data_IF_939891977899
#
_entry.id   IF_939891977899
#
_cell.length_a   1.000
_cell.length_b   1.000
_cell.length_c   1.000
_cell.angle_alpha   90.00
_cell.angle_beta   90.00
_cell.angle_gamma   90.00
#
_symmetry.space_group_name_H-M   'P 1'
#
loop_
_entity.id
_entity.type
_entity.pdbx_description
1 polymer ?
#
# COMPACT_ATOMS: atom_id res chain seq x y z
N UNK A 1 -18.47 -29.49 -36.18
CA UNK A 1 -17.36 -29.98 -35.13
C UNK A 1 -16.69 -28.51 -35.05
N UNK A 2 -16.53 -27.48 -34.42
CA UNK A 2 -15.52 -26.49 -35.03
C UNK A 2 -14.77 -26.43 -33.37
N UNK A 3 -13.83 -26.62 -33.32
CA UNK A 3 -13.30 -27.00 -32.27
C UNK A 3 -12.86 -25.29 -32.20
N UNK A 4 -13.18 -24.43 -31.02
CA UNK A 4 -13.04 -23.26 -30.50
C UNK A 4 -11.60 -23.17 -29.92
N UNK A 5 -10.16 -22.65 -30.58
CA UNK A 5 -9.03 -22.74 -29.67
C UNK A 5 -9.32 -21.87 -28.45
N UNK A 6 -9.23 -22.69 -26.96
CA UNK A 6 -9.30 -21.62 -25.87
C UNK A 6 -7.54 -20.96 -26.04
N UNK A 7 -7.32 -19.89 -26.17
CA UNK A 7 -6.30 -19.21 -25.90
C UNK A 7 -6.34 -18.86 -24.49
N UNK A 8 -5.10 -19.70 -23.96
CA UNK A 8 -4.60 -19.54 -22.36
C UNK A 8 -4.30 -17.79 -22.26
N UNK A 9 -4.94 -17.03 -21.95
CA UNK A 9 -4.58 -16.15 -20.78
C UNK A 9 -3.84 -15.97 -19.53
N UNK A 10 -2.54 -15.29 -19.98
CA UNK A 10 -1.70 -15.51 -18.74
C UNK A 10 -1.69 -13.98 -17.69
N UNK A 11 -1.90 -14.47 -16.60
CA UNK A 11 -2.74 -13.43 -16.00
C UNK A 11 -1.34 -13.11 -14.79
N UNK A 12 -0.97 -11.66 -14.69
CA UNK A 12 0.17 -11.11 -13.80
C UNK A 12 -0.89 -9.94 -13.18
N UNK A 13 -1.46 -10.42 -11.96
CA UNK A 13 -1.70 -9.41 -10.89
C UNK A 13 0.17 -8.97 -10.27
N UNK A 14 0.01 -8.00 -10.44
CA UNK A 14 1.44 -7.96 -10.04
C UNK A 14 1.18 -6.98 -8.16
N UNK A 15 1.20 -7.38 -7.40
CA UNK A 15 1.10 -7.18 -5.88
C UNK A 15 2.75 -6.72 -5.69
N UNK A 16 2.87 -5.48 -5.82
CA UNK A 16 3.62 -4.80 -5.29
C UNK A 16 4.06 -4.29 -4.03
N UNK A 17 4.02 -5.72 -3.44
CA UNK A 17 4.41 -6.12 -1.77
C UNK A 17 6.35 -6.65 -1.92
N UNK A 18 7.15 -5.63 -2.21
CA UNK A 18 8.70 -5.87 -1.98
C UNK A 18 9.58 -4.87 -2.67
N UNK A 19 10.18 -4.53 -1.18
CA UNK A 19 10.91 -3.74 -1.51
C UNK A 19 12.46 -4.32 -2.14
N UNK A 20 12.78 -4.09 -3.38
CA UNK A 20 13.80 -4.25 -3.90
C UNK A 20 14.81 -3.47 -3.95
N UNK A 21 16.13 -3.05 -3.34
CA UNK A 21 16.94 -1.95 -2.60
C UNK A 21 17.45 -1.63 -4.42
N UNK A 22 16.86 -0.62 -4.94
CA UNK A 22 17.47 0.43 -6.01
C UNK A 22 18.57 0.44 -4.82
N UNK A 23 19.70 0.70 -6.00
CA UNK A 23 20.98 1.55 -5.36
C UNK A 23 20.59 3.31 -5.34
N UNK A 24 20.39 3.72 -4.37
CA UNK A 24 20.18 5.21 -4.30
C UNK A 24 21.37 5.94 -5.03
N UNK A 25 21.41 6.17 -6.15
CA UNK A 25 22.41 7.24 -6.39
C UNK A 25 21.83 8.35 -5.89
N UNK A 26 22.75 9.29 -5.12
CA UNK A 26 22.69 10.79 -4.44
C UNK A 26 22.28 11.74 -5.42
N UNK A 27 21.45 12.18 -5.53
CA UNK A 27 20.75 13.16 -6.73
C UNK A 27 19.97 14.22 -5.56
N UNK A 28 20.30 15.70 -5.66
CA UNK A 28 20.30 17.21 -5.15
C UNK A 28 18.44 16.74 -4.83
N UNK A 29 18.08 16.86 -4.03
CA UNK A 29 16.45 17.18 -3.39
C UNK A 29 16.55 18.48 -3.76
N UNK A 30 15.31 18.81 -4.34
CA UNK A 30 15.08 19.95 -4.61
C UNK A 30 14.75 20.64 -3.67
N UNK A 31 15.24 21.77 -3.33
CA UNK A 31 14.85 22.62 -2.12
C UNK A 31 13.43 23.64 -2.11
N UNK A 32 12.23 22.80 -1.54
CA UNK A 32 11.07 23.17 -1.69
C UNK A 32 11.25 24.71 -0.49
N UNK A 33 10.67 25.75 -0.49
CA UNK A 33 10.54 26.65 0.52
C UNK A 33 9.56 26.70 1.38
N UNK A 34 9.58 26.81 2.93
CA UNK A 34 9.03 26.68 4.25
C UNK A 34 7.25 26.70 4.05
N UNK A 35 6.72 25.79 3.81
CA UNK A 35 5.19 26.30 3.86
C UNK A 35 5.28 25.29 4.88
N UNK A 36 4.59 25.47 6.29
CA UNK A 36 4.47 24.13 7.25
C UNK A 36 3.53 23.80 6.96
N UNK A 37 2.49 23.32 5.66
CA UNK A 37 1.79 22.80 5.00
C UNK A 37 2.24 21.95 4.18
N UNK A 38 2.65 20.67 4.25
CA UNK A 38 2.73 19.25 3.35
C UNK A 38 1.78 18.39 2.71
N UNK A 39 1.50 18.35 1.63
CA UNK A 39 0.84 17.12 0.66
C UNK A 39 1.47 15.72 0.33
N UNK A 40 1.31 15.14 0.79
CA UNK A 40 1.71 13.72 0.26
C UNK A 40 1.03 12.98 -1.13
N UNK A 41 2.10 13.39 -2.21
CA UNK A 41 1.54 12.54 -3.88
C UNK A 41 2.05 11.44 -4.10
N UNK A 42 1.71 10.68 -4.27
CA UNK A 42 2.23 9.80 -5.29
C UNK A 42 2.25 9.70 -6.40
N UNK A 43 2.91 9.41 -7.64
CA UNK A 43 2.64 9.35 -8.93
C UNK A 43 2.72 7.95 -9.67
N UNK A 44 1.37 7.73 -10.90
CA UNK A 44 1.27 6.71 -11.41
C UNK A 44 1.13 6.77 -12.48
N UNK A 45 1.76 6.01 -13.19
CA UNK A 45 2.06 5.71 -14.64
C UNK A 45 1.41 5.08 -15.67
N UNK A 46 0.21 5.78 -16.08
CA UNK A 46 -0.75 5.26 -16.64
C UNK A 46 -1.44 5.74 -18.32
N UNK A 47 -0.15 6.48 -18.33
CA UNK A 47 -0.12 6.63 -19.85
C UNK A 47 0.17 5.32 -20.66
N UNK A 48 -0.30 4.39 -21.51
CA UNK A 48 0.09 3.60 -22.59
C UNK A 48 0.98 3.59 -23.72
N UNK A 49 1.71 2.51 -24.02
CA UNK A 49 2.75 3.35 -25.24
C UNK A 49 3.72 4.32 -25.25
N UNK A 50 4.04 4.71 -24.03
CA UNK A 50 4.81 5.42 -23.44
C UNK A 50 6.38 4.81 -23.10
N UNK A 51 7.45 4.80 -23.33
CA UNK A 51 8.51 4.47 -22.65
C UNK A 51 8.94 5.44 -21.54
N UNK A 52 9.44 4.35 -20.27
CA UNK A 52 9.79 5.12 -18.90
C UNK A 52 9.95 6.86 -19.13
N UNK A 53 9.37 7.38 -18.28
CA UNK A 53 9.54 8.91 -17.97
C UNK A 53 10.24 9.10 -16.65
N UNK A 54 10.93 10.18 -17.27
CA UNK A 54 11.18 11.15 -15.57
C UNK A 54 10.41 11.91 -15.59
N UNK A 55 10.26 12.31 -14.34
CA UNK A 55 8.94 12.78 -13.62
C UNK A 55 9.67 14.54 -13.22
N UNK A 56 9.67 15.62 -13.91
CA UNK A 56 9.73 16.62 -13.13
C UNK A 56 8.47 17.85 -12.52
N UNK A 57 9.57 18.25 -11.74
CA UNK A 57 7.62 19.17 -10.21
C UNK A 57 8.71 21.15 -10.48
N UNK A 58 8.29 21.79 -11.02
CA UNK A 58 9.16 22.81 -11.21
C UNK A 58 10.84 22.74 -11.50
N UNK A 59 10.72 22.19 -12.68
CA UNK A 59 11.85 21.69 -13.54
C UNK A 59 13.10 21.03 -12.39
N UNK A 60 12.24 20.61 -11.53
CA UNK A 60 13.11 19.55 -10.50
C UNK A 60 13.04 18.33 -10.87
N UNK A 61 14.12 17.19 -11.00
CA UNK A 61 13.62 16.25 -11.28
C UNK A 61 13.15 15.61 -10.06
N UNK A 62 12.51 14.84 -10.15
CA UNK A 62 11.70 14.03 -8.99
C UNK A 62 11.76 12.92 -8.84
N UNK A 63 11.13 12.10 -9.91
CA UNK A 63 11.22 10.65 -9.85
C UNK A 63 11.54 10.34 -11.34
N UNK A 64 12.81 9.60 -11.04
CA UNK A 64 13.56 9.13 -12.63
C UNK A 64 12.85 8.04 -12.82
N UNK A 65 13.17 7.81 -14.32
CA UNK A 65 12.85 6.54 -15.03
C UNK A 65 11.43 5.69 -14.30
N UNK A 66 10.28 6.31 -14.31
CA UNK A 66 8.93 5.68 -13.61
C UNK A 66 8.10 5.15 -14.99
N UNK A 67 8.58 3.86 -14.34
CA UNK A 67 8.02 3.22 -16.32
C UNK A 67 6.46 3.08 -15.76
N UNK A 68 5.66 2.43 -17.38
CA UNK A 68 4.41 2.20 -17.34
C UNK A 68 3.85 0.96 -16.25
N UNK A 69 2.92 1.32 -15.54
CA UNK A 69 2.20 0.15 -14.03
C UNK A 69 2.91 0.57 -12.92
N UNK A 70 3.74 1.43 -13.42
CA UNK A 70 4.59 1.47 -11.93
C UNK A 70 4.04 3.00 -10.98
N UNK A 71 3.96 2.63 -9.64
CA UNK A 71 3.78 4.12 -8.63
C UNK A 71 4.87 4.32 -7.86
N UNK A 72 4.77 5.33 -7.57
CA UNK A 72 6.04 5.75 -6.37
C UNK A 72 5.49 5.49 -5.26
N UNK A 73 6.50 5.82 -3.83
CA UNK A 73 6.13 5.70 -2.76
C UNK A 73 5.23 7.48 -2.73
N UNK A 74 4.53 7.56 -1.69
CA UNK A 74 4.07 9.41 -0.96
C UNK A 74 4.97 9.65 -1.02
N UNK A 75 5.23 11.40 -1.26
CA UNK A 75 6.42 12.18 -1.63
C UNK A 75 6.01 13.27 -1.27
N UNK A 76 6.74 13.97 0.08
CA UNK A 76 6.10 14.93 0.56
C UNK A 76 6.01 16.47 -0.10
N UNK A 77 5.19 17.25 -0.78
CA UNK A 77 5.58 18.31 -1.33
C UNK A 77 4.11 19.80 -0.65
N UNK A 78 4.99 20.75 0.03
CA UNK A 78 4.24 21.88 0.47
C UNK A 78 3.28 22.08 -0.15
N UNK A 79 2.09 23.04 0.38
CA UNK A 79 1.37 23.45 -0.21
C UNK A 79 1.78 24.52 -1.59
N UNK A 80 0.99 24.26 -2.51
CA UNK A 80 0.82 25.61 -3.21
C UNK A 80 0.89 24.97 -5.04
N UNK A 81 1.31 26.04 -6.18
CA UNK A 81 1.53 25.54 -7.44
C UNK A 81 2.32 25.12 -7.69
N UNK A 82 2.42 24.00 -9.13
CA UNK A 82 3.42 23.58 -9.44
C UNK A 82 3.25 23.25 -11.35
N UNK A 83 4.15 22.49 -11.48
CA UNK A 83 4.63 22.63 -12.76
C UNK A 83 5.11 21.39 -13.57
N UNK A 84 4.42 20.36 -13.89
CA UNK A 84 4.35 18.81 -13.69
C UNK A 84 5.33 19.38 -15.13
N UNK A 85 6.33 18.26 -15.41
CA UNK A 85 6.76 17.90 -17.00
C UNK A 85 7.19 16.69 -17.04
N UNK A 86 7.01 15.99 -18.13
CA UNK A 86 7.69 14.70 -18.71
C UNK A 86 8.46 14.73 -19.55
N UNK A 87 9.81 13.70 -19.16
CA UNK A 87 10.61 13.09 -20.15
C UNK A 87 11.07 11.79 -20.16
N UNK A 88 11.55 11.25 -21.37
CA UNK A 88 12.11 10.53 -21.72
C UNK A 88 12.83 10.07 -20.76
N UNK A 89 13.08 9.33 -20.60
CA UNK A 89 13.78 8.64 -18.92
C UNK A 89 15.44 8.71 -19.53
N UNK A 90 16.47 9.39 -18.46
CA UNK A 90 18.10 10.13 -18.98
C UNK A 90 17.88 11.10 -20.44
N UNK A 91 17.08 11.27 -20.53
CA UNK A 91 17.25 12.35 -21.55
C UNK A 91 17.81 13.78 -21.10
N UNK A 92 18.44 14.97 -21.85
CA UNK A 92 18.82 16.13 -21.04
C UNK A 92 17.77 17.02 -20.62
N UNK A 93 17.94 17.78 -19.46
CA UNK A 93 16.80 18.69 -19.08
C UNK A 93 16.42 19.68 -19.98
N UNK A 94 17.27 19.69 -20.71
CA UNK A 94 17.37 21.04 -22.34
C UNK A 94 16.21 20.43 -22.99
N UNK A 95 16.16 19.11 -23.22
CA UNK A 95 14.92 18.21 -24.17
C UNK A 95 14.16 18.90 -24.24
N UNK A 96 12.80 18.98 -25.04
CA UNK A 96 11.83 19.58 -24.59
C UNK A 96 10.84 18.57 -24.04
N UNK A 97 9.94 18.57 -23.00
CA UNK A 97 9.30 17.83 -21.93
C UNK A 97 8.31 17.26 -23.50
N UNK A 98 7.65 15.52 -23.29
CA UNK A 98 6.77 15.20 -23.91
C UNK A 98 5.39 15.53 -23.09
N UNK A 99 5.08 16.33 -22.12
CA UNK A 99 3.89 16.86 -21.43
C UNK A 99 4.44 17.68 -20.81
N UNK A 100 3.94 18.78 -20.43
CA UNK A 100 3.88 19.53 -19.50
C UNK A 100 2.47 20.03 -18.64
N UNK A 101 1.94 20.34 -17.63
CA UNK A 101 0.84 20.72 -17.23
C UNK A 101 1.09 21.52 -15.97
N UNK A 102 0.48 22.33 -15.24
CA UNK A 102 0.05 23.12 -14.30
C UNK A 102 -0.77 22.28 -13.33
N UNK A 103 -0.43 22.11 -11.84
CA UNK A 103 -1.06 21.48 -11.13
C UNK A 103 -1.67 22.67 -9.69
N UNK A 104 -2.15 22.42 -9.01
CA UNK A 104 -2.38 23.10 -7.85
C UNK A 104 -2.81 21.96 -6.60
N UNK A 105 -1.90 21.99 -5.54
CA UNK A 105 -2.08 21.46 -4.30
C UNK A 105 -2.49 22.27 -3.48
N UNK A 106 -3.45 22.11 -2.64
CA UNK A 106 -4.63 22.66 -2.11
C UNK A 106 -4.44 22.44 -0.46
N UNK A 107 -4.25 22.75 0.83
CA UNK A 107 -4.39 22.82 2.05
C UNK A 107 -6.33 21.68 2.10
N UNK A 108 -6.31 20.79 2.41
CA UNK A 108 -7.49 20.49 2.74
C UNK A 108 -7.85 20.67 4.08
N UNK A 109 -8.74 21.27 4.32
CA UNK A 109 -9.54 21.83 5.30
C UNK A 109 -9.63 20.27 6.64
N UNK A 110 -9.53 19.46 6.23
CA UNK A 110 -9.70 18.27 7.37
C UNK A 110 -8.37 17.11 7.23
N UNK A 111 -7.12 17.51 7.07
CA UNK A 111 -5.95 16.56 7.39
C UNK A 111 -5.78 15.63 6.47
N UNK A 112 -6.60 15.81 5.32
CA UNK A 112 -6.30 14.60 3.79
C UNK A 112 -5.12 15.11 3.78
N UNK A 113 -3.86 14.58 3.69
CA UNK A 113 -2.76 15.25 3.06
C UNK A 113 -2.16 14.46 1.74
N UNK A 114 -3.33 13.46 1.31
CA UNK A 114 -2.90 12.16 0.44
C UNK A 114 -3.34 12.14 -0.80
N UNK A 115 -2.48 12.89 -1.61
CA UNK A 115 -3.32 12.52 -3.32
C UNK A 115 -2.41 11.84 -4.20
N UNK A 116 -3.42 10.78 -4.74
CA UNK A 116 -2.84 9.77 -6.28
C UNK A 116 -2.92 11.02 -7.41
N UNK A 117 -1.98 11.27 -7.63
CA UNK A 117 -1.43 11.59 -8.98
C UNK A 117 -1.21 10.71 -10.64
N UNK A 118 -2.34 10.70 -10.89
CA UNK A 118 -2.04 9.31 -12.24
C UNK A 118 -2.19 10.26 -13.78
N UNK A 119 -0.45 9.84 -14.16
CA UNK A 119 -0.40 10.89 -15.53
C UNK A 119 -1.08 9.47 -16.75
N UNK A 120 -1.74 9.60 -17.50
CA UNK A 120 -3.15 9.06 -18.20
C UNK A 120 -3.08 9.77 -19.55
N UNK A 121 -3.77 9.22 -20.38
CA UNK A 121 -4.64 9.75 -21.44
C UNK A 121 -5.44 10.90 -21.10
N UNK A 122 -5.70 12.10 -21.43
CA UNK A 122 -7.22 12.85 -21.96
C UNK A 122 -7.93 12.11 -22.97
N UNK A 123 -9.65 12.78 -23.03
CA UNK A 123 -10.30 12.56 -23.80
C UNK A 123 -10.26 12.73 -25.18
N UNK A 124 -8.78 13.19 -25.68
CA UNK A 124 -8.56 13.83 -26.87
C UNK A 124 -7.28 12.48 -27.16
N UNK A 125 -6.89 11.63 -26.42
CA UNK A 125 -5.72 10.64 -26.50
C UNK A 125 -4.07 11.29 -25.78
N UNK A 126 -4.12 12.19 -25.48
CA UNK A 126 -3.04 13.18 -25.08
C UNK A 126 -2.93 12.73 -24.05
N UNK A 127 -0.95 13.05 -23.38
CA UNK A 127 -1.38 12.70 -22.16
C UNK A 127 -1.32 13.71 -21.10
N UNK A 128 -1.83 13.58 -20.02
CA UNK A 128 -2.52 14.31 -19.47
C UNK A 128 -2.44 14.04 -17.61
N UNK A 129 -2.31 14.72 -16.48
CA UNK A 129 -2.19 14.46 -15.49
C UNK A 129 -4.27 14.82 -14.70
N UNK A 130 -3.98 13.59 -14.09
CA UNK A 130 -5.33 13.54 -13.00
C UNK A 130 -4.96 13.36 -11.57
N UNK A 131 -5.09 14.63 -10.90
CA UNK A 131 -5.11 14.61 -9.26
C UNK A 131 -6.34 13.89 -8.82
N UNK A 132 -6.58 12.79 -8.07
CA UNK A 132 -7.45 12.02 -6.96
C UNK A 132 -6.92 12.20 -5.86
N UNK A 133 -8.12 12.80 -4.63
CA UNK A 133 -7.96 12.73 -3.27
C UNK A 133 -7.96 11.34 -2.56
N UNK A 134 -6.93 11.15 -1.57
CA UNK A 134 -7.28 9.79 -0.87
C UNK A 134 -7.89 10.11 0.43
N UNK A 135 -8.95 9.15 0.09
CA UNK A 135 -10.23 9.98 1.93
C UNK A 135 -9.36 8.66 2.42
N UNK A 136 -8.88 9.11 3.60
CA UNK A 136 -7.25 8.35 4.89
C UNK A 136 -8.88 8.35 6.47
N UNK A 137 -10.13 8.95 6.20
CA UNK A 137 -10.45 8.75 7.54
C UNK A 137 -10.78 7.77 7.65
N UNK A 138 -10.38 7.73 9.49
CA UNK A 138 -10.49 6.35 9.61
C UNK A 138 -11.58 5.28 9.52
N UNK A 139 -11.27 4.11 9.31
CA UNK A 139 -12.53 3.18 9.48
C UNK A 139 -12.52 2.47 10.74
N UNK A 140 -13.61 2.12 11.37
CA UNK A 140 -14.43 0.98 12.16
C UNK A 140 -12.94 -0.16 11.99
N UNK A 141 -12.20 -0.65 13.24
CA UNK A 141 -11.14 -1.68 12.82
C UNK A 141 -12.14 -2.67 12.41
N UNK A 142 -11.40 -3.57 11.46
CA UNK A 142 -11.73 -4.46 10.80
C UNK A 142 -12.75 -4.40 9.37
N UNK A 143 -12.50 -3.41 8.90
CA UNK A 143 -12.62 -2.52 7.49
C UNK A 143 -11.48 -1.94 6.65
N UNK A 144 -11.43 -1.93 5.45
CA UNK A 144 -10.52 -1.61 4.90
C UNK A 144 -11.37 -0.56 4.56
N UNK A 145 -11.28 0.36 3.56
CA UNK A 145 -11.58 1.30 2.06
C UNK A 145 -11.22 0.96 1.09
N UNK A 146 -11.82 1.01 0.12
CA UNK A 146 -12.15 0.78 -1.20
C UNK A 146 -12.20 2.05 -2.37
N UNK A 147 -11.55 2.45 -3.43
CA UNK A 147 -12.08 2.95 -4.27
C UNK A 147 -11.42 2.40 -5.65
N UNK A 148 -12.19 2.66 -6.89
CA UNK A 148 -11.69 2.57 -8.72
C UNK A 148 -11.60 3.55 -9.53
N UNK A 149 -10.65 3.80 -10.00
CA UNK A 149 -10.32 4.49 -10.78
C UNK A 149 -9.74 3.88 -11.88
N UNK A 150 -10.95 4.56 -13.23
CA UNK A 150 -11.15 3.91 -14.43
C UNK A 150 -9.69 4.85 -15.66
N UNK A 151 -8.64 4.47 -15.97
CA UNK A 151 -7.64 5.12 -16.72
C UNK A 151 -7.69 4.18 -18.29
N UNK A 152 -8.27 3.72 -18.11
CA UNK A 152 -8.45 3.35 -20.31
C UNK A 152 -9.32 3.95 -21.01
N UNK A 153 -8.57 5.15 -21.74
CA UNK A 153 -9.15 5.62 -22.41
C UNK A 153 -10.22 4.91 -23.90
N UNK A 154 -11.63 5.37 -23.85
CA UNK A 154 -12.17 4.48 -25.39
C UNK A 154 -12.84 3.14 -24.60
N UNK A 155 -12.46 2.87 -23.36
CA UNK A 155 -13.23 2.04 -22.86
C UNK A 155 -14.96 1.93 -22.58
N UNK A 156 -15.60 1.63 -22.86
CA UNK A 156 -17.20 1.61 -21.95
C UNK A 156 -17.18 1.98 -20.02
N UNK A 157 -18.17 2.75 -19.09
CA UNK A 157 -17.75 2.68 -18.03
C UNK A 157 -17.58 1.20 -17.46
N UNK A 158 -17.14 1.36 -16.49
CA UNK A 158 -16.53 -0.41 -15.54
C UNK A 158 -17.23 -0.64 -14.28
N UNK A 159 -17.16 -1.22 -13.83
CA UNK A 159 -17.59 -1.94 -12.48
C UNK A 159 -16.42 -2.81 -12.14
N UNK A 160 -16.23 -2.67 -10.44
CA UNK A 160 -15.33 -3.93 -9.99
C UNK A 160 -16.35 -4.52 -9.02
N UNK A 161 -16.32 -5.62 -9.23
CA UNK A 161 -17.13 -6.65 -8.69
C UNK A 161 -16.70 -8.51 -8.24
N UNK A 162 -17.36 -8.74 -7.00
CA UNK A 162 -16.35 -10.56 -7.42
C UNK A 162 -16.63 -11.39 -7.84
N UNK A 163 -15.82 -12.55 -8.14
CA UNK A 163 -16.17 -13.61 -9.20
C UNK A 163 -17.23 -14.19 -9.15
N UNK A 164 -18.23 -14.06 -8.06
CA UNK A 164 -19.41 -14.88 -7.86
C UNK A 164 -20.83 -13.71 -8.27
N UNK A 165 -19.69 -12.56 -8.56
CA UNK A 165 -21.09 -11.51 -9.25
C UNK A 165 -21.48 -10.46 -8.47
N UNK A 166 -21.06 -9.98 -6.87
CA UNK A 166 -21.56 -9.49 -5.91
C UNK A 166 -21.01 -8.18 -6.49
N UNK A 167 -21.13 -6.81 -6.52
CA UNK A 167 -20.62 -6.08 -6.78
C UNK A 167 -19.84 -5.06 -5.78
N UNK A 168 -18.87 -4.44 -6.10
CA UNK A 168 -17.98 -3.40 -5.14
C UNK A 168 -18.15 -1.99 -5.35
N UNK A 169 -18.37 -1.53 -6.83
CA UNK A 169 -18.20 -0.29 -7.36
C UNK A 169 -18.67 -0.24 -8.40
N UNK A 170 -19.41 0.62 -9.06
CA UNK A 170 -20.50 0.70 -10.31
C UNK A 170 -20.01 2.01 -10.77
N UNK A 171 -20.17 1.56 -11.84
CA UNK A 171 -20.25 3.08 -13.51
C UNK A 171 -19.02 4.04 -13.63
N UNK A 172 -18.05 3.54 -13.33
CA UNK A 172 -17.16 4.54 -13.34
C UNK A 172 -16.83 4.58 -14.61
N UNK A 173 -16.70 6.05 -14.67
CA UNK A 173 -16.60 6.38 -16.29
C UNK A 173 -14.85 6.64 -16.61
N UNK A 174 -14.62 6.79 -17.39
CA UNK A 174 -12.98 6.71 -17.98
C UNK A 174 -12.31 8.20 -16.80
N UNK A 175 -11.28 8.45 -16.68
CA UNK A 175 -10.58 9.52 -16.10
C UNK A 175 -11.24 10.12 -14.88
N UNK A 176 -12.36 9.16 -14.28
CA UNK A 176 -12.84 9.73 -12.97
C UNK A 176 -12.40 8.06 -11.64
N UNK A 177 -12.87 8.79 -10.61
CA UNK A 177 -12.63 8.01 -9.65
C UNK A 177 -14.00 7.39 -9.22
N UNK A 178 -14.36 6.69 -8.39
CA UNK A 178 -15.41 5.82 -7.85
C UNK A 178 -15.51 7.12 -6.47
N UNK A 179 -17.14 6.67 -5.83
CA UNK A 179 -17.31 6.87 -4.36
C UNK A 179 -16.11 5.45 -3.58
N UNK A 180 -16.13 6.08 -2.45
CA UNK A 180 -15.30 4.75 -1.61
C UNK A 180 -16.38 3.95 -0.88
N UNK A 181 -16.66 2.80 -0.80
CA UNK A 181 -17.06 1.84 0.01
C UNK A 181 -16.02 0.84 1.51
N UNK A 182 -16.55 1.06 2.46
CA UNK A 182 -16.00 -0.01 3.18
C UNK A 182 -16.13 -1.60 3.35
N UNK A 183 -15.13 -1.91 3.22
CA UNK A 183 -15.39 -3.27 2.95
C UNK A 183 -14.77 -4.21 4.64
N UNK A 184 -15.21 -5.07 5.01
CA UNK A 184 -15.10 -5.96 5.99
C UNK A 184 -13.23 -6.91 5.35
N UNK A 185 -12.25 -7.01 6.38
CA UNK A 185 -11.41 -7.56 6.39
C UNK A 185 -11.48 -9.08 5.80
N UNK A 186 -10.88 -9.36 4.63
CA UNK A 186 -10.95 -10.80 4.03
C UNK A 186 -10.20 -11.19 2.95
N UNK A 187 -10.97 -12.14 2.40
CA UNK A 187 -10.19 -12.26 0.64
C UNK A 187 -11.29 -12.35 -0.36
N UNK A 188 -10.98 -11.54 -1.39
CA UNK A 188 -11.80 -10.85 -2.10
C UNK A 188 -11.04 -11.24 -3.86
N UNK A 189 -11.98 -12.34 -4.12
CA UNK A 189 -11.34 -12.50 -5.46
C UNK A 189 -11.87 -11.75 -6.81
N UNK A 190 -11.61 -10.46 -7.10
CA UNK A 190 -11.83 -9.49 -8.16
C UNK A 190 -11.83 -9.49 -9.72
N UNK A 191 -12.63 -9.13 -10.22
CA UNK A 191 -12.84 -8.69 -11.66
C UNK A 191 -13.62 -7.36 -12.37
N UNK A 192 -12.74 -7.00 -13.12
CA UNK A 192 -13.48 -5.88 -13.70
C UNK A 192 -14.54 -6.04 -14.87
N UNK A 193 -15.71 -5.53 -15.29
CA UNK A 193 -16.56 -5.70 -16.31
C UNK A 193 -17.03 -4.24 -16.54
N UNK A 194 -17.62 -4.56 -17.67
CA UNK A 194 -18.21 -3.43 -18.38
C UNK A 194 -19.70 -3.03 -17.42
N UNK A 195 -19.83 -1.82 -17.34
CA UNK A 195 -21.11 -1.32 -16.54
C UNK A 195 -22.28 -2.46 -16.90
N UNK A 196 -22.47 -3.10 -15.66
CA UNK A 196 -23.75 -3.91 -15.59
C UNK A 196 -23.55 -4.86 -16.40
N UNK A 197 -22.69 -5.96 -16.56
CA UNK A 197 -22.53 -6.93 -17.26
C UNK A 197 -22.06 -7.97 -15.79
N UNK A 198 -22.04 -9.67 -16.66
CA UNK A 198 -21.34 -10.14 -15.58
C UNK A 198 -19.64 -10.37 -15.64
N UNK A 199 -19.22 -11.18 -14.33
CA UNK A 199 -18.34 -11.69 -14.75
C UNK A 199 -17.52 -12.76 -15.71
N UNK A 200 -18.51 -13.70 -16.09
CA UNK A 200 -18.06 -14.48 -17.36
C UNK A 200 -17.73 -13.27 -18.61
N UNK A 201 -18.05 -12.12 -18.74
CA UNK A 201 -17.85 -10.86 -19.76
C UNK A 201 -16.29 -10.13 -19.09
N UNK A 202 -15.60 -10.42 -18.08
CA UNK A 202 -15.02 -9.41 -17.33
C UNK A 202 -13.97 -8.87 -18.51
N UNK A 203 -13.61 -8.01 -18.32
CA UNK A 203 -12.56 -7.12 -19.20
C UNK A 203 -11.20 -7.76 -18.80
N UNK A 204 -10.65 -7.91 -17.65
CA UNK A 204 -10.04 -8.23 -16.74
C UNK A 204 -10.28 -8.67 -15.63
N UNK A 205 -9.57 -9.87 -15.09
CA UNK A 205 -9.18 -10.79 -13.39
C UNK A 205 -8.07 -10.22 -13.14
N UNK A 206 -8.81 -8.98 -11.80
CA UNK A 206 -8.15 -8.66 -10.81
C UNK A 206 -7.40 -9.56 -9.90
N UNK A 207 -8.40 -10.99 -9.67
CA UNK A 207 -6.96 -12.18 -9.03
C UNK A 207 -8.06 -11.91 -7.66
N UNK A 208 -7.34 -12.56 -6.39
CA UNK A 208 -7.56 -12.75 -5.12
C UNK A 208 -6.56 -11.40 -4.68
N UNK A 209 -7.57 -10.34 -3.67
CA UNK A 209 -6.58 -9.35 -2.81
C UNK A 209 -7.22 -10.18 -1.33
N UNK A 210 -6.33 -9.43 -0.43
CA UNK A 210 -6.02 -9.83 1.10
C UNK A 210 -6.68 -8.52 1.15
N UNK A 211 -7.61 -8.33 1.91
CA UNK A 211 -8.34 -6.70 2.40
C UNK A 211 -8.02 -6.86 3.52
N UNK A 212 -7.13 -5.89 4.37
CA UNK A 212 -6.64 -5.67 6.00
C UNK A 212 -7.51 -4.51 6.20
N UNK A 213 -7.43 -4.63 7.36
CA UNK A 213 -7.80 -3.10 8.65
C UNK A 213 -6.66 -1.96 8.27
N UNK A 214 -7.77 -0.73 8.27
CA UNK A 214 -6.77 0.32 8.18
C UNK A 214 -5.95 0.77 6.79
N UNK A 215 -6.59 0.48 5.67
CA UNK A 215 -5.63 0.43 4.86
C UNK A 215 -7.15 1.28 3.69
N UNK A 216 -6.55 2.11 2.33
CA UNK A 216 -7.32 2.71 1.68
C UNK A 216 -6.62 1.76 0.62
N UNK A 217 -7.65 0.40 -0.17
CA UNK A 217 -7.39 -0.01 -1.24
C UNK A 217 -7.92 1.01 -2.72
N UNK A 218 -6.96 1.04 -3.21
CA UNK A 218 -6.84 1.94 -4.59
C UNK A 218 -6.41 1.17 -6.08
N UNK A 219 -7.45 1.19 -6.61
CA UNK A 219 -7.60 -0.01 -7.72
C UNK A 219 -7.88 0.94 -9.03
N UNK A 220 -6.51 0.79 -9.88
CA UNK A 220 -6.79 1.82 -10.94
C UNK A 220 -6.78 0.62 -12.23
N UNK A 221 -7.49 1.06 -12.75
CA UNK A 221 -7.54 -0.03 -14.09
C UNK A 221 -6.85 0.82 -15.54
N UNK A 222 -5.98 0.54 -15.98
CA UNK A 222 -4.56 0.76 -16.26
C UNK A 222 -5.03 -0.30 -18.03
N UNK A 223 -4.59 0.19 -19.23
CA UNK A 223 -4.01 -0.67 -20.56
C UNK A 223 -4.53 0.18 -21.39
N UNK A 224 -5.27 -0.16 -22.82
CA UNK A 224 -5.52 0.40 -23.96
C UNK A 224 -6.89 -0.37 -24.19
N UNK A 225 -8.17 0.12 -25.11
CA UNK A 225 -9.00 -0.66 -25.04
C UNK A 225 -8.96 -1.46 -26.31
N UNK A 226 -7.71 -1.37 -27.71
CA UNK A 226 -7.19 -2.47 -28.30
C UNK A 226 -6.30 -3.53 -28.12
N UNK A 227 -6.11 -3.79 -26.41
CA UNK A 227 -5.84 -4.44 -26.08
C UNK A 227 -4.40 -4.64 -25.81
N UNK A 228 -3.46 -3.92 -26.35
CA UNK A 228 -1.73 -3.60 -26.28
C UNK A 228 -1.53 -2.38 -25.99
N UNK A 229 -1.16 -2.35 -24.48
CA UNK A 229 -0.63 -3.27 -23.34
C UNK A 229 -2.63 -3.38 -23.56
N UNK A 230 -2.76 -4.49 -23.05
CA UNK A 230 -4.11 -5.40 -22.48
C UNK A 230 -4.42 -4.62 -21.12
N UNK A 231 -6.09 -4.41 -20.79
CA UNK A 231 -6.06 -4.16 -19.24
C UNK A 231 -5.41 -4.85 -18.85
N UNK A 232 -5.04 -4.07 -17.27
CA UNK A 232 -4.42 -4.62 -15.89
C UNK A 232 -5.26 -3.75 -14.97
N UNK A 233 -5.14 -4.19 -13.42
CA UNK A 233 -5.25 -3.49 -12.46
C UNK A 233 -3.97 -3.05 -11.62
N UNK A 234 -3.48 -2.23 -11.59
CA UNK A 234 -2.92 -1.57 -10.39
C UNK A 234 -3.81 -1.39 -8.86
N UNK A 235 -3.61 -2.50 -7.74
CA UNK A 235 -3.87 -2.43 -6.35
C UNK A 235 -3.02 -1.74 -5.61
N UNK A 236 -2.77 -0.26 -5.16
CA UNK A 236 -2.00 0.41 -4.36
C UNK A 236 -3.09 0.11 -3.22
N UNK A 237 -2.12 0.31 -1.69
CA UNK A 237 -2.94 0.80 -0.22
C UNK A 237 -2.40 1.33 0.17
N UNK A 238 -3.16 2.56 0.85
CA UNK A 238 -2.16 3.75 1.84
C UNK A 238 -2.89 3.29 3.09
N UNK A 239 -2.03 3.29 4.06
CA UNK A 239 -2.97 3.48 5.24
C UNK A 239 -3.35 4.95 5.87
N UNK A 240 -4.84 4.31 6.72
CA UNK A 240 -5.74 5.54 7.04
C UNK A 240 -4.54 6.66 7.83
N UNK A 241 -4.89 7.95 7.92
CA UNK A 241 -4.45 8.75 8.31
C UNK A 241 -4.64 8.59 10.17
N UNK A 242 -3.94 8.10 10.95
CA UNK A 242 -4.22 7.63 12.40
C UNK A 242 -3.88 8.65 13.55
N UNK A 243 -4.24 9.72 13.47
CA UNK A 243 -3.79 10.55 14.86
C UNK A 243 -4.63 9.55 15.97
N UNK A 244 -4.16 8.76 16.70
CA UNK A 244 -4.67 7.83 17.78
C UNK A 244 -5.55 9.06 18.20
N UNK A 245 -6.83 8.54 18.68
CA UNK A 245 -7.64 8.98 19.82
C UNK A 245 -6.67 8.88 20.74
N UNK A 246 -7.29 9.59 21.88
CA UNK A 246 -6.56 9.70 23.36
C UNK A 246 -6.02 8.15 23.88
N UNK A 247 -7.14 7.50 23.27
CA UNK A 247 -7.74 6.40 24.38
C UNK A 247 -7.24 4.64 23.07
N UNK A 248 -6.82 5.50 21.90
CA UNK A 248 -6.01 4.40 21.13
C UNK A 248 -4.47 4.37 21.43
N UNK A 249 -3.60 3.29 20.82
CA UNK A 249 -2.37 3.04 20.58
C UNK A 249 -2.39 2.85 18.68
N UNK A 250 -1.35 3.41 18.40
CA UNK A 250 -0.81 2.59 17.20
C UNK A 250 0.16 1.96 17.39
N UNK A 251 -0.69 0.29 16.40
CA UNK A 251 0.19 -0.96 16.69
C UNK A 251 0.49 -1.58 15.26
N UNK A 252 1.88 -1.61 15.28
CA UNK A 252 2.00 -2.69 13.95
C UNK A 252 2.26 -3.99 14.52
N UNK A 253 1.61 -5.13 13.38
CA UNK A 253 1.74 -6.57 14.10
C UNK A 253 2.92 -7.25 12.94
N UNK A 254 3.52 -7.96 13.96
CA UNK A 254 4.63 -8.89 13.25
C UNK A 254 4.73 -10.55 13.14
N UNK A 255 5.26 -11.19 12.55
CA UNK A 255 4.69 -12.49 12.49
C UNK A 255 6.70 -12.40 12.29
N UNK A 256 7.02 -12.91 13.62
CA UNK A 256 8.09 -13.55 14.03
C UNK A 256 8.73 -15.00 14.15
N UNK A 257 7.72 -15.83 13.85
CA UNK A 257 7.56 -17.15 14.11
C UNK A 257 7.83 -17.73 13.01
N UNK A 258 9.46 -18.22 13.18
CA UNK A 258 9.68 -19.25 11.55
C UNK A 258 9.39 -20.64 11.18
N UNK A 259 8.15 -21.31 11.93
CA UNK A 259 7.69 -22.24 11.90
C UNK A 259 6.39 -22.26 11.64
N UNK A 260 5.63 -21.44 12.05
CA UNK A 260 4.19 -21.24 11.78
C UNK A 260 3.92 -20.94 10.73
N UNK A 261 2.75 -21.33 9.55
CA UNK A 261 2.40 -20.59 8.52
C UNK A 261 2.06 -19.62 9.04
N UNK A 262 1.56 -18.86 7.51
CA UNK A 262 0.64 -18.01 7.42
C UNK A 262 -1.11 -17.59 8.07
N UNK A 263 -0.82 -16.63 8.56
CA UNK A 263 -2.39 -16.68 10.10
C UNK A 263 -3.19 -15.09 9.68
N UNK A 264 -3.76 -15.56 9.85
CA UNK A 264 -5.43 -14.79 9.93
C UNK A 264 -5.20 -14.14 11.93
N UNK A 265 -5.26 -12.54 12.06
CA UNK A 265 -4.91 -12.32 13.13
C UNK A 265 -6.40 -11.44 13.41
N UNK A 266 -7.28 -11.49 14.54
CA UNK A 266 -8.30 -10.99 14.94
C UNK A 266 -8.09 -10.36 16.61
N UNK A 267 -8.57 -9.00 16.64
CA UNK A 267 -8.35 -8.57 17.98
C UNK A 267 -9.83 -8.76 18.76
N UNK A 268 -9.92 -8.90 19.88
CA UNK A 268 -11.74 -9.25 20.45
C UNK A 268 -12.68 -9.87 19.94
N UNK A 269 -11.95 -11.36 18.78
CA UNK A 269 -13.45 -11.79 17.89
C UNK A 269 -13.27 -10.94 16.40
N UNK A 270 -12.88 -9.68 16.35
CA UNK A 270 -13.05 -9.34 14.80
C UNK A 270 -12.15 -9.21 14.44
N UNK A 271 -11.88 -9.96 12.94
CA UNK A 271 -10.63 -10.06 11.89
C UNK A 271 -10.04 -8.53 11.39
N UNK A 272 -9.18 -8.79 12.16
CA UNK A 272 -8.06 -7.46 11.43
C UNK A 272 -7.17 -7.77 10.28
N UNK A 273 -6.24 -8.97 10.26
CA UNK A 273 -5.83 -8.99 9.35
C UNK A 273 -6.07 -10.47 8.50
N UNK A 274 -5.81 -10.37 7.59
CA UNK A 274 -5.74 -12.22 6.67
C UNK A 274 -4.53 -12.33 5.97
N UNK A 275 -3.78 -13.25 5.96
CA UNK A 275 -2.48 -13.64 5.40
C UNK A 275 -1.27 -13.53 6.03
N UNK A 276 -1.01 -12.88 6.83
CA UNK A 276 0.01 -12.48 7.44
C UNK A 276 1.04 -13.46 7.45
N UNK A 277 1.90 -13.72 6.50
CA UNK A 277 3.28 -14.48 6.85
C UNK A 277 4.09 -14.20 7.74
N UNK A 278 4.91 -15.34 7.74
CA UNK A 278 6.57 -15.02 8.40
C UNK A 278 7.09 -14.16 8.04
N UNK A 279 7.47 -13.26 8.85
CA UNK A 279 8.78 -12.18 8.48
C UNK A 279 7.63 -10.85 7.90
N UNK A 280 6.53 -10.58 7.90
CA UNK A 280 6.00 -9.45 7.73
C UNK A 280 5.29 -8.50 8.74
N UNK A 281 5.49 -7.52 8.35
CA UNK A 281 5.32 -6.35 9.04
C UNK A 281 4.09 -5.51 8.64
N UNK A 282 2.80 -5.34 9.17
CA UNK A 282 1.88 -4.36 8.97
C UNK A 282 2.39 -3.12 9.33
N UNK A 283 1.85 -2.15 8.72
CA UNK A 283 1.78 -0.56 8.74
C UNK A 283 1.47 -0.61 10.34
N UNK A 284 1.33 0.68 11.25
CA UNK A 284 0.86 1.00 12.39
C UNK A 284 -0.66 0.73 12.04
N UNK A 285 -1.68 0.06 12.83
CA UNK A 285 -3.20 -0.16 12.80
C UNK A 285 -3.18 0.72 14.39
N UNK A 286 -4.53 1.57 14.40
CA UNK A 286 -4.84 2.23 15.38
C UNK A 286 -5.76 1.43 16.20
N UNK A 287 -5.51 1.00 17.58
CA UNK A 287 -6.30 -0.41 18.27
C UNK A 287 -6.83 0.48 19.93
N UNK A 288 -7.73 -0.02 20.05
CA UNK A 288 -7.65 0.38 21.84
C UNK A 288 -6.57 0.18 22.53
N UNK A 289 -6.78 0.85 23.37
CA UNK A 289 -5.60 0.66 24.83
C UNK A 289 -5.89 -0.03 25.98
N UNK A 290 -5.07 -0.53 26.12
CA UNK A 290 -5.58 -1.82 27.20
C UNK A 290 -5.84 -3.13 27.06
N UNK A 291 -6.35 -3.84 27.78
CA UNK A 291 -6.37 -5.15 27.40
C UNK A 291 -7.53 -5.60 26.13
N UNK A 292 -6.51 -6.61 25.12
CA UNK A 292 -6.79 -6.63 23.52
C UNK A 292 -6.88 -8.44 23.69
N UNK A 293 -8.01 -9.02 23.44
CA UNK A 293 -7.81 -10.39 23.40
C UNK A 293 -7.46 -10.62 21.45
N UNK A 294 -5.81 -11.14 21.64
CA UNK A 294 -5.27 -11.40 20.32
C UNK A 294 -5.68 -12.81 20.01
N UNK A 295 -6.25 -13.18 18.80
CA UNK A 295 -6.06 -14.54 18.28
C UNK A 295 -5.90 -15.10 17.20
N UNK A 296 -4.74 -15.93 16.62
CA UNK A 296 -4.47 -16.46 15.45
C UNK A 296 -5.13 -17.70 14.94
N UNK A 297 -5.44 -17.57 13.54
CA UNK A 297 -6.28 -19.29 13.04
C UNK A 297 -5.02 -19.04 11.81
N UNK A 298 -5.36 -20.16 11.22
CA UNK A 298 -4.69 -20.63 9.77
C UNK A 298 -4.99 -19.90 8.96
N UNK A 299 -4.44 -19.29 7.89
CA UNK A 299 -4.43 -17.95 6.86
C UNK A 299 -5.94 -18.81 6.27
N UNK A 300 -7.08 -18.39 6.06
CA UNK A 300 -8.30 -18.31 5.19
C UNK A 300 -9.07 -19.74 5.89
N UNK A 301 -9.06 -20.12 7.49
CA UNK A 301 -9.78 -20.48 7.78
C UNK A 301 -10.64 -19.64 7.94
N UNK A 302 -11.96 -20.97 8.15
CA UNK A 302 -13.16 -20.08 8.58
C UNK A 302 -13.44 -19.22 9.78
N UNK A 303 -13.91 -18.37 9.79
CA UNK A 303 -13.78 -17.26 10.99
C UNK A 303 -14.16 -17.57 12.69
N UNK A 304 -15.13 -18.99 12.61
CA UNK A 304 -15.23 -18.89 13.52
C UNK A 304 -14.88 -20.78 13.80
N UNK A 305 -13.36 -21.24 13.09
CA UNK A 305 -12.63 -22.31 13.44
C UNK A 305 -11.39 -21.30 14.80
N UNK A 306 -11.49 -22.81 15.60
CA UNK A 306 -10.93 -22.38 16.78
C UNK A 306 -9.78 -21.91 16.68
N UNK A 307 -9.41 -20.63 17.39
CA UNK A 307 -8.04 -20.03 17.36
C UNK A 307 -6.96 -21.25 17.63
N UNK A 308 -5.41 -21.14 16.68
CA UNK A 308 -4.23 -22.13 16.44
C UNK A 308 -3.55 -21.37 17.92
N UNK A 309 -3.38 -20.05 18.22
CA UNK A 309 -3.08 -19.12 19.58
C UNK A 309 -4.33 -18.31 20.13
N UNK A 310 -4.25 -18.19 21.29
CA UNK A 310 -4.86 -16.68 21.50
C UNK A 310 -4.00 -16.00 22.90
N UNK A 311 -4.61 -15.17 23.60
CA UNK A 311 -3.87 -14.62 24.26
C UNK A 311 -4.45 -13.08 24.52
N UNK A 312 -4.32 -12.52 25.71
CA UNK A 312 -4.50 -11.17 26.61
C UNK A 312 -3.12 -10.58 26.33
N UNK A 313 -3.29 -8.88 25.44
CA UNK A 313 -2.46 -8.25 25.68
C UNK A 313 -2.60 -7.12 26.35
N UNK A 314 -1.94 -6.50 26.57
CA UNK A 314 -2.12 -5.35 27.47
C UNK A 314 -0.96 -4.02 26.44
N UNK A 315 -2.17 -3.50 25.52
CA UNK A 315 -1.89 -2.21 24.59
C UNK A 315 -1.85 -0.89 25.42
N UNK A 316 -0.84 -0.92 25.95
CA UNK A 316 0.22 0.18 26.71
C UNK A 316 1.20 0.71 25.97
N UNK A 317 1.22 2.02 25.84
CA UNK A 317 2.72 2.27 25.80
C UNK A 317 3.21 3.89 26.11
N UNK A 318 4.21 4.22 26.57
CA UNK A 318 4.51 5.71 26.81
C UNK A 318 4.54 6.28 25.68
N UNK A 319 5.09 5.80 24.35
CA UNK A 319 5.42 6.39 23.22
C UNK A 319 3.97 6.76 22.00
N UNK A 320 2.99 5.95 22.66
CA UNK A 320 1.75 6.38 21.85
C UNK A 320 1.97 5.10 20.67
N UNK A 321 2.92 4.22 20.07
CA UNK A 321 3.00 3.29 19.11
C UNK A 321 3.80 2.20 19.73
N UNK A 322 3.30 1.04 19.44
CA UNK A 322 3.93 -0.19 19.70
C UNK A 322 4.15 -1.33 18.34
N UNK A 323 5.29 -1.98 18.20
CA UNK A 323 4.89 -3.62 17.43
C UNK A 323 4.47 -4.30 18.62
N UNK A 324 3.51 -5.10 17.86
CA UNK A 324 3.17 -6.39 18.49
C UNK A 324 4.17 -7.60 17.40
N UNK A 325 4.99 -8.48 18.18
CA UNK A 325 5.42 -9.56 17.62
C UNK A 325 4.99 -11.12 17.71
N UNK A 326 4.51 -11.70 17.33
CA UNK A 326 4.04 -13.12 17.25
C UNK A 326 5.70 -13.91 17.50
N UNK A 327 5.64 -14.36 18.66
CA UNK A 327 7.31 -14.96 18.79
C UNK A 327 7.29 -16.22 18.92
N UNK A 328 8.35 -17.30 18.81
CA UNK A 328 8.37 -18.58 19.66
C UNK A 328 7.99 -19.26 18.49
N UNK A 329 8.17 -21.06 18.99
CA UNK A 329 7.61 -22.11 17.99
C UNK A 329 5.84 -22.04 18.33
N UNK A 330 5.36 -22.68 17.45
CA UNK A 330 3.77 -23.43 17.39
C UNK A 330 4.26 -24.71 17.78
N UNK A 331 5.41 -25.71 17.08
CA UNK A 331 6.08 -26.82 16.86
C UNK A 331 5.83 -27.30 18.49
N UNK A 332 6.88 -26.40 19.10
CA UNK A 332 6.97 -26.33 20.54
C UNK A 332 6.44 -25.79 21.72
N UNK A 333 5.06 -25.41 21.44
CA UNK A 333 4.71 -24.93 22.43
C UNK A 333 5.13 -23.48 23.17
N UNK A 334 5.78 -23.12 22.25
CA UNK A 334 6.76 -21.59 23.04
C UNK A 334 5.75 -20.20 22.22
N UNK A 335 4.83 -20.52 21.24
CA UNK A 335 4.43 -19.14 20.65
C UNK A 335 3.61 -18.11 22.11
N UNK A 336 4.02 -17.09 21.93
CA UNK A 336 3.22 -15.61 22.86
C UNK A 336 3.49 -14.68 21.64
N UNK A 337 2.40 -13.48 22.04
CA UNK A 337 2.68 -12.01 21.96
C UNK A 337 3.53 -11.33 22.78
N UNK A 338 4.73 -10.45 21.89
CA UNK A 338 5.28 -9.67 22.67
C UNK A 338 5.35 -8.94 22.25
N UNK A 339 5.02 -7.29 23.13
CA UNK A 339 4.73 -5.63 22.90
C UNK A 339 5.95 -5.06 22.76
N UNK A 340 6.40 -4.45 21.68
CA UNK A 340 7.56 -3.40 22.03
C UNK A 340 7.25 -1.86 21.69
N UNK A 341 7.74 -0.89 22.51
CA UNK A 341 7.66 0.46 22.09
C UNK A 341 7.79 0.92 20.82
N UNK A 342 7.30 1.14 20.26
CA UNK A 342 7.62 2.26 18.96
C UNK A 342 8.20 3.28 18.81
N UNK A 343 9.42 4.12 18.95
CA UNK A 343 9.70 5.77 18.92
C UNK A 343 9.47 5.84 17.02
N UNK A 344 7.91 7.00 17.36
CA UNK A 344 7.63 7.39 16.46
C UNK A 344 7.92 9.00 16.15
N UNK A 345 8.62 9.74 17.20
CA UNK A 345 9.02 10.99 16.75
C UNK A 345 9.93 11.34 15.53
N UNK A 346 9.17 12.62 14.79
CA UNK A 346 9.87 13.33 13.64
C UNK A 346 11.45 13.11 13.67
N UNK A 347 11.76 12.61 12.45
CA UNK A 347 13.07 12.52 11.95
C UNK A 347 13.16 13.77 10.96
N UNK A 348 14.44 14.36 11.11
CA UNK A 348 14.80 15.14 9.89
C UNK A 348 15.25 14.07 9.13
N UNK A 349 15.03 15.10 7.65
CA UNK A 349 15.33 14.38 6.31
C UNK A 349 16.28 13.86 5.61
N UNK A 350 17.22 13.96 6.98
CA UNK A 350 18.47 13.08 6.30
C UNK A 350 18.52 11.64 7.51
N UNK A 351 18.13 11.75 8.48
CA UNK A 351 17.99 10.86 9.40
C UNK A 351 17.04 9.55 9.10
N UNK A 352 17.00 8.46 9.05
CA UNK A 352 16.59 7.68 9.27
C UNK A 352 16.38 6.71 10.61
N UNK A 353 15.64 5.86 11.64
CA UNK A 353 15.59 5.73 12.62
C UNK A 353 15.77 4.18 12.28
N UNK A 354 16.66 2.82 13.05
CA UNK A 354 16.33 1.36 12.96
C UNK A 354 16.04 0.80 14.13
N UNK A 355 14.91 -0.08 14.33
CA UNK A 355 14.83 -0.73 15.76
C UNK A 355 15.01 -2.32 15.40
N UNK A 356 15.67 -3.18 16.08
CA UNK A 356 15.62 -4.34 15.97
C UNK A 356 15.19 -5.45 16.71
N UNK A 357 14.10 -6.25 16.43
CA UNK A 357 13.72 -6.94 17.03
C UNK A 357 14.10 -9.06 16.40
N UNK A 358 14.80 -8.88 17.32
CA UNK A 358 15.55 -10.75 17.34
C UNK A 358 14.86 -12.07 17.53
N UNK A 359 14.04 -12.31 16.20
CA UNK A 359 12.77 -13.33 16.63
C UNK A 359 13.01 -14.80 16.15
N UNK A 360 14.42 -14.94 16.65
CA UNK A 360 15.33 -16.20 16.17
C UNK A 360 15.30 -17.17 17.49
N UNK A 361 15.09 -18.36 17.75
CA UNK A 361 15.20 -19.15 18.89
C UNK A 361 16.04 -19.74 19.57
N UNK A 362 17.12 -19.88 18.43
CA UNK A 362 18.64 -20.45 18.94
C UNK A 362 19.28 -19.82 19.57
N UNK A 363 19.74 -18.56 19.65
CA UNK A 363 20.85 -17.67 20.01
C UNK A 363 20.66 -16.30 19.74
N UNK A 364 21.51 -15.41 20.81
CA UNK A 364 21.78 -14.03 19.88
C UNK A 364 22.24 -13.33 18.74
N UNK A 365 21.68 -12.35 17.99
CA UNK A 365 22.03 -12.04 16.52
C UNK A 365 22.67 -10.63 16.64
N UNK A 366 23.48 -10.19 15.60
CA UNK A 366 24.46 -9.40 15.30
C UNK A 366 23.52 -9.04 13.97
N UNK A 367 23.64 -7.32 13.89
CA UNK A 367 22.87 -6.57 12.90
C UNK A 367 24.37 -5.54 12.43
N UNK A 368 24.62 -5.49 11.47
CA UNK A 368 25.62 -4.35 11.22
C UNK A 368 25.40 -3.55 9.52
N UNK A 369 25.39 -2.63 9.48
CA UNK A 369 25.82 -2.16 7.99
C UNK A 369 26.75 -2.80 7.74
N UNK A 370 26.93 -2.56 6.41
CA UNK A 370 28.11 -3.41 5.06
C UNK A 370 29.54 -2.47 5.28
N UNK A 371 29.65 -1.13 5.71
CA UNK A 371 30.48 -0.40 6.35
C UNK A 371 31.15 -0.66 7.92
N UNK A 372 30.48 -1.61 8.60
CA UNK A 372 30.81 -2.35 10.00
C UNK A 372 29.98 -1.71 10.97
N UNK A 373 29.17 -0.34 10.55
CA UNK A 373 28.48 0.22 11.38
C UNK A 373 27.44 -0.68 12.05
N UNK A 374 27.74 -1.30 13.45
CA UNK A 374 26.75 -2.26 14.34
C UNK A 374 25.65 -1.14 14.68
N UNK A 375 24.22 -2.01 14.45
CA UNK A 375 23.14 -1.73 14.83
C UNK A 375 22.60 -2.27 15.60
N UNK A 376 22.85 -3.77 15.96
CA UNK A 376 22.38 -4.23 16.70
C UNK A 376 23.72 -5.80 17.56
N UNK A 377 23.99 -5.79 18.53
CA UNK A 377 25.19 -6.64 19.02
C UNK A 377 24.88 -7.32 20.07
N UNK A 378 25.04 -8.74 19.67
CA UNK A 378 24.63 -9.95 20.81
C UNK A 378 23.05 -9.95 21.74
N UNK A 379 22.14 -9.57 20.47
CA UNK A 379 21.12 -9.08 20.50
C UNK A 379 20.28 -10.74 20.93
N UNK A 380 19.65 -10.92 22.00
CA UNK A 380 18.96 -11.81 22.75
C UNK A 380 18.28 -12.48 21.80
N UNK A 381 17.89 -13.55 22.13
CA UNK A 381 16.30 -14.29 21.63
C UNK A 381 15.07 -13.69 22.20
N UNK A 382 14.43 -13.12 21.09
CA UNK A 382 13.17 -12.18 21.72
C UNK A 382 13.14 -10.76 22.31
N UNK A 383 14.20 -10.25 22.28
CA UNK A 383 14.85 -9.51 22.48
C UNK A 383 14.78 -8.28 21.60
N UNK A 384 14.72 -7.29 21.82
CA UNK A 384 14.56 -5.67 20.55
C UNK A 384 16.13 -4.71 21.21
N UNK A 385 16.81 -4.28 20.48
CA UNK A 385 17.65 -3.42 20.21
C UNK A 385 17.00 -1.62 20.48
N UNK A 386 17.73 -1.14 21.21
CA UNK A 386 17.73 0.51 21.50
C UNK A 386 16.96 0.71 19.60
N UNK A 387 16.19 1.83 19.71
CA UNK A 387 16.23 2.61 18.28
C UNK A 387 17.88 3.14 17.89
N UNK A 388 18.07 3.20 16.60
CA UNK A 388 19.53 3.94 16.13
C UNK A 388 19.51 4.38 15.12
#
# INVERSE_FOLDING_TARGET
MARKLFAAFLVIALLVTGFTAASITNHPTPAFAQSTDTVLLRFVHALPDSEAVDVYVNDGLVVPALAYGQATPHLAFPVGDYTLALRPAGSDVADAAIFSQSFSLAASRTGYRQNTAVIQADEGGNPALALYFDDLDPATLGFARMHLIHAVAGVAPIDLQRTDGAPILQGVTFNQVSGSVNLPVGNYDLVVTATGDTPENALLVVGNIEVNTNLLYTVIVIGTASGDPAPTALVLTTPFFSNPAQDELLVSIAHGSGDAPAVDVYANDTPILVGLEPGDVTPHIPMPSGAVKLSLREAGALPNSAAAFESEVDLSSDSGAATIVALGSLTDGTFNFSLFPDEIADLDSTTARIHVINTVTTGPANLELSDGTALAIALAPFAASNPV
#
